data_IF_240478554258
#
_entry.id   IF_240478554258
#
_cell.length_a   1.000
_cell.length_b   1.000
_cell.length_c   1.000
_cell.angle_alpha   90.00
_cell.angle_beta   90.00
_cell.angle_gamma   90.00
#
_symmetry.space_group_name_H-M   'P 1'
#
loop_
_entity.id
_entity.type
_entity.pdbx_description
1 polymer ?
#
# COMPACT_ATOMS: atom_id res chain seq x y z
N UNK A 1 -8.87 29.80 -25.64
CA UNK A 1 -8.62 28.67 -25.82
C UNK A 1 -8.69 28.36 -24.49
N UNK A 2 -9.98 27.36 -24.34
CA UNK A 2 -11.02 26.64 -23.59
C UNK A 2 -9.86 25.68 -22.82
N UNK A 3 -9.03 25.48 -21.53
CA UNK A 3 -8.43 24.38 -21.05
C UNK A 3 -9.20 23.84 -20.28
N UNK A 4 -9.77 23.06 -21.11
CA UNK A 4 -10.69 21.99 -20.42
C UNK A 4 -10.17 21.60 -19.05
N UNK A 5 -10.14 21.48 -17.78
CA UNK A 5 -10.08 20.81 -17.06
C UNK A 5 -10.53 19.39 -17.04
N UNK A 6 -10.11 18.27 -17.65
CA UNK A 6 -10.43 17.18 -18.25
C UNK A 6 -9.24 16.38 -17.57
N UNK A 7 -9.40 16.09 -16.55
CA UNK A 7 -8.91 15.06 -15.52
C UNK A 7 -9.80 14.16 -16.11
N UNK A 8 -9.19 13.05 -16.47
CA UNK A 8 -9.68 11.82 -16.89
C UNK A 8 -10.34 10.99 -16.22
N UNK A 9 -11.46 10.57 -17.06
CA UNK A 9 -12.99 10.21 -16.23
C UNK A 9 -12.48 9.26 -15.02
N UNK A 10 -11.80 8.81 -15.16
CA UNK A 10 -11.40 7.46 -14.24
C UNK A 10 -10.09 7.48 -12.98
N UNK A 11 -9.72 8.79 -13.05
CA UNK A 11 -9.11 9.22 -12.21
C UNK A 11 -9.58 9.14 -10.93
N UNK A 12 -10.59 10.10 -10.50
CA UNK A 12 -11.05 10.58 -9.08
C UNK A 12 -11.81 9.11 -8.80
N UNK A 13 -12.20 8.16 -9.42
CA UNK A 13 -12.87 6.91 -8.48
C UNK A 13 -11.40 5.64 -8.61
N UNK A 14 -10.20 5.82 -8.81
CA UNK A 14 -9.48 5.28 -8.98
C UNK A 14 -8.50 5.52 -7.66
N UNK A 15 -8.71 7.18 -7.87
CA UNK A 15 -8.16 7.71 -6.27
C UNK A 15 -8.87 7.83 -4.57
N UNK A 16 -10.14 7.54 -4.92
CA UNK A 16 -10.97 7.60 -4.05
C UNK A 16 -11.03 5.84 -3.04
N UNK A 17 -10.63 5.02 -4.63
CA UNK A 17 -10.81 3.75 -3.78
C UNK A 17 -9.14 3.26 -3.13
N UNK A 18 -8.21 4.25 -4.05
CA UNK A 18 -6.85 4.15 -3.33
C UNK A 18 -7.11 4.42 -1.78
N UNK A 19 -7.39 5.51 -1.44
CA UNK A 19 -7.63 6.09 -0.15
C UNK A 19 -8.55 5.56 0.62
N UNK A 20 -9.44 4.81 0.47
CA UNK A 20 -9.93 3.69 1.10
C UNK A 20 -9.32 2.39 1.47
N UNK A 21 -8.45 1.63 0.52
CA UNK A 21 -7.96 1.04 0.62
C UNK A 21 -6.59 1.19 1.41
N UNK A 22 -5.95 2.43 1.45
CA UNK A 22 -4.77 2.94 2.40
C UNK A 22 -5.35 3.23 3.85
N UNK A 23 -6.94 3.28 4.07
CA UNK A 23 -7.37 3.79 5.53
C UNK A 23 -7.80 2.96 5.83
N UNK A 24 -7.85 1.58 5.65
CA UNK A 24 -8.59 0.34 5.62
C UNK A 24 -6.84 -0.23 6.32
N UNK A 25 -6.01 -0.72 5.47
CA UNK A 25 -4.61 -0.75 5.35
C UNK A 25 -4.13 -0.33 7.22
N UNK A 26 -3.99 0.90 7.23
CA UNK A 26 -3.55 1.87 8.37
C UNK A 26 -4.69 1.19 9.06
N UNK A 27 -5.78 0.83 9.40
CA UNK A 27 -6.60 0.43 10.41
C UNK A 27 -6.01 -1.07 11.18
N UNK A 28 -6.17 -1.62 9.94
CA UNK A 28 -5.56 -3.12 10.11
C UNK A 28 -4.43 -3.30 10.76
N UNK A 29 -3.33 -2.36 10.39
CA UNK A 29 -2.04 -2.41 10.36
C UNK A 29 -1.76 -1.77 11.78
N UNK A 30 -2.63 -1.24 12.33
CA UNK A 30 -2.99 -0.49 13.37
C UNK A 30 -3.48 -1.20 15.26
N UNK A 31 -4.24 -2.32 14.35
CA UNK A 31 -5.34 -3.21 15.24
C UNK A 31 -4.79 -4.35 15.56
N UNK A 32 -3.69 -4.89 14.86
CA UNK A 32 -3.33 -6.44 14.78
C UNK A 32 -1.95 -6.65 15.49
N UNK A 33 -2.01 -5.44 16.79
CA UNK A 33 -0.13 -5.11 17.28
C UNK A 33 -0.78 -4.74 19.26
N UNK A 34 -2.46 -4.27 18.56
CA UNK A 34 -2.64 -3.43 19.97
C UNK A 34 -4.55 -4.03 20.22
N UNK A 35 -4.66 -5.02 19.43
CA UNK A 35 -5.85 -5.87 19.41
C UNK A 35 -6.68 -5.91 20.68
N UNK A 36 -6.34 -6.24 21.91
CA UNK A 36 -6.85 -6.89 23.03
C UNK A 36 -7.05 -5.71 23.49
N UNK A 37 -8.05 -5.16 23.94
CA UNK A 37 -8.82 -3.91 25.03
C UNK A 37 -8.46 -4.86 26.63
N UNK A 38 -8.88 -3.97 27.36
CA UNK A 38 -8.51 -4.90 29.00
C UNK A 38 -9.90 -5.50 28.91
N UNK A 39 -10.81 -6.82 29.02
CA UNK A 39 -11.93 -7.20 29.24
C UNK A 39 -12.47 -7.97 28.06
N UNK A 40 -11.51 -7.83 27.27
CA UNK A 40 -11.88 -8.54 25.87
C UNK A 40 -10.87 -10.06 25.74
N UNK A 41 -12.25 -11.07 25.31
CA UNK A 41 -11.83 -12.28 25.47
C UNK A 41 -10.38 -12.61 24.36
N UNK A 42 -9.45 -13.13 24.42
CA UNK A 42 -8.03 -13.15 23.83
C UNK A 42 -8.32 -13.08 22.26
N UNK A 43 -8.69 -12.35 21.62
CA UNK A 43 -8.32 -12.50 20.33
C UNK A 43 -7.59 -14.03 19.73
N UNK A 44 -8.94 -14.68 19.31
CA UNK A 44 -7.88 -15.92 19.24
C UNK A 44 -6.82 -15.98 18.04
N UNK A 45 -5.94 -16.76 18.22
CA UNK A 45 -4.80 -16.49 16.92
C UNK A 45 -5.11 -16.75 15.26
N UNK A 46 -6.29 -17.41 15.58
CA UNK A 46 -7.01 -17.34 13.84
C UNK A 46 -7.53 -16.09 13.26
N UNK A 47 -7.49 -15.32 13.94
CA UNK A 47 -8.27 -13.73 13.78
C UNK A 47 -7.16 -12.64 13.28
N UNK A 48 -6.10 -12.93 13.85
CA UNK A 48 -5.10 -11.96 13.76
C UNK A 48 -4.28 -12.58 12.58
N UNK A 49 -4.34 -13.57 11.84
CA UNK A 49 -3.64 -14.41 11.18
C UNK A 49 -4.46 -14.39 9.73
N UNK A 50 -6.32 -14.14 9.85
CA UNK A 50 -7.01 -13.88 8.98
C UNK A 50 -6.73 -12.02 8.72
N UNK A 51 -6.49 -11.33 9.84
CA UNK A 51 -6.51 -9.93 9.12
C UNK A 51 -5.24 -10.02 8.93
N UNK A 52 -4.13 -10.41 8.95
CA UNK A 52 -2.90 -10.20 8.61
C UNK A 52 -3.03 -10.92 7.03
N UNK A 53 -3.91 -11.89 6.52
CA UNK A 53 -3.68 -11.93 5.36
C UNK A 53 -4.59 -11.13 4.50
N UNK A 54 -5.52 -10.79 5.35
CA UNK A 54 -6.59 -9.45 4.49
C UNK A 54 -5.94 -8.06 4.77
N UNK A 55 -5.25 -7.94 4.71
CA UNK A 55 -4.11 -6.67 5.07
C UNK A 55 -2.90 -7.04 3.46
N UNK A 56 -2.55 -7.74 3.15
CA UNK A 56 -1.66 -8.06 2.20
C UNK A 56 -2.79 -8.27 0.93
N UNK A 57 -3.80 -8.86 1.43
CA UNK A 57 -4.85 -8.60 -0.04
C UNK A 57 -5.16 -7.00 -0.45
N UNK A 58 -5.27 -6.25 0.89
CA UNK A 58 -5.36 -4.80 0.27
C UNK A 58 -4.19 -4.43 -0.34
N UNK A 59 -3.45 -4.41 0.01
CA UNK A 59 -2.21 -4.02 -0.57
C UNK A 59 -1.59 -4.26 -1.78
N UNK A 60 -2.16 -5.60 -2.26
CA UNK A 60 -2.03 -6.44 -3.42
C UNK A 60 -3.00 -5.74 -4.25
N UNK A 61 -4.55 -5.13 -3.72
CA UNK A 61 -5.54 -4.55 -4.72
C UNK A 61 -4.68 -3.02 -4.84
N UNK A 62 -4.16 -2.88 -3.79
CA UNK A 62 -3.81 -1.23 -4.03
C UNK A 62 -2.72 -0.81 -5.10
N UNK A 63 -2.04 -2.09 -4.97
CA UNK A 63 -1.21 -2.23 -5.94
C UNK A 63 -1.13 -2.32 -7.31
N UNK A 64 -2.57 -2.82 -7.95
CA UNK A 64 -3.39 -3.60 -9.12
C UNK A 64 -3.96 -2.02 -9.46
N UNK A 65 -4.73 -1.55 -8.32
CA UNK A 65 -5.31 0.17 -8.77
C UNK A 65 -4.03 1.30 -9.25
N UNK A 66 -3.16 0.94 -8.64
CA UNK A 66 -2.18 1.99 -9.14
C UNK A 66 -1.53 1.51 -10.90
N UNK A 67 -1.57 0.37 -10.96
CA UNK A 67 -1.08 -0.69 -12.30
C UNK A 67 -2.31 0.13 -13.02
N UNK A 68 -3.56 0.19 -12.97
CA UNK A 68 -4.98 1.02 -13.45
C UNK A 68 -4.78 2.24 -14.03
N UNK A 69 -4.43 3.09 -12.69
CA UNK A 69 -3.79 3.85 -13.01
C UNK A 69 -2.87 4.75 -13.82
N UNK A 70 -1.89 4.17 -13.94
CA UNK A 70 -0.70 3.68 -14.76
C UNK A 70 -1.31 3.52 -16.08
N UNK A 71 -1.71 2.21 -15.97
CA UNK A 71 -2.80 1.99 -17.67
C UNK A 71 -3.60 2.79 -18.07
N UNK A 72 -4.07 4.02 -17.63
CA UNK A 72 -4.61 5.15 -18.02
C UNK A 72 -3.91 6.09 -18.73
N UNK A 73 -2.87 5.98 -18.84
CA UNK A 73 -2.09 7.52 -19.48
C UNK A 73 -1.70 7.04 -20.90
N UNK A 74 -1.17 8.04 -21.41
CA UNK A 74 -0.86 7.77 -23.30
C UNK A 74 0.39 7.47 -22.94
N UNK A 75 1.32 7.49 -22.09
CA UNK A 75 2.46 6.52 -21.80
C UNK A 75 2.49 5.29 -21.93
N UNK A 76 1.52 4.79 -21.30
CA UNK A 76 1.42 3.64 -20.72
C UNK A 76 0.60 2.96 -22.77
N UNK A 77 -0.35 3.36 -22.86
CA UNK A 77 -1.14 3.45 -24.13
C UNK A 77 -0.48 3.16 -25.53
N UNK A 78 0.70 3.71 -25.30
CA UNK A 78 1.38 4.18 -26.58
C UNK A 78 2.63 3.00 -26.32
N UNK A 79 2.76 2.19 -25.37
CA UNK A 79 3.84 1.70 -25.36
C UNK A 79 5.20 2.30 -25.01
N UNK A 80 5.09 3.49 -24.34
CA UNK A 80 6.27 3.92 -23.93
C UNK A 80 6.52 3.61 -22.55
N UNK A 81 6.69 2.38 -21.83
CA UNK A 81 6.46 2.01 -20.67
C UNK A 81 7.52 2.28 -20.24
N UNK A 82 9.10 2.48 -20.55
CA UNK A 82 10.38 2.84 -19.92
C UNK A 82 10.30 4.28 -19.16
N UNK A 83 9.49 5.16 -20.08
CA UNK A 83 9.44 6.01 -19.98
C UNK A 83 8.45 6.31 -18.37
N UNK A 84 7.45 5.85 -18.54
CA UNK A 84 6.61 6.06 -18.03
C UNK A 84 7.50 5.16 -16.03
N UNK A 85 8.13 4.11 -16.19
CA UNK A 85 8.39 3.37 -15.15
C UNK A 85 9.45 4.31 -14.45
N UNK A 86 9.96 5.03 -15.63
CA UNK A 86 11.42 5.95 -15.10
C UNK A 86 10.87 6.84 -14.14
N UNK A 87 9.84 7.51 -14.39
CA UNK A 87 9.08 8.27 -13.47
C UNK A 87 8.11 7.76 -12.50
N UNK A 88 8.01 6.39 -12.44
CA UNK A 88 6.99 5.70 -11.07
C UNK A 88 7.90 4.49 -10.32
N UNK A 89 9.43 4.46 -10.68
CA UNK A 89 9.97 3.50 -10.02
C UNK A 89 10.11 3.23 -8.94
N UNK A 90 10.25 4.65 -8.18
CA UNK A 90 10.62 4.23 -6.70
C UNK A 90 8.89 3.86 -5.86
N UNK A 91 7.98 4.48 -6.46
CA UNK A 91 6.72 4.34 -6.13
C UNK A 91 6.15 2.48 -6.35
N UNK A 92 6.96 1.91 -7.41
CA UNK A 92 6.31 0.21 -7.08
C UNK A 92 7.41 -0.25 -6.84
N UNK A 93 8.64 0.03 -6.69
CA UNK A 93 9.45 -0.67 -5.61
C UNK A 93 9.08 -0.39 -4.02
N UNK A 94 8.58 0.78 -3.74
CA UNK A 94 8.20 1.02 -2.35
C UNK A 94 6.56 -0.09 -2.08
N UNK A 95 6.41 -0.39 -3.00
CA UNK A 95 4.68 -1.09 -3.08
C UNK A 95 5.48 -2.63 -2.64
N UNK A 96 6.30 -2.81 -3.92
CA UNK A 96 6.71 -4.32 -3.41
C UNK A 96 7.46 -4.66 -2.15
N UNK A 97 8.56 -3.84 -1.94
CA UNK A 97 8.96 -3.95 -0.51
C UNK A 97 7.90 -3.75 0.59
N UNK A 98 7.18 -2.91 0.41
CA UNK A 98 6.13 -2.96 1.31
C UNK A 98 5.10 -4.14 2.12
N UNK A 99 5.12 -4.91 0.71
CA UNK A 99 4.37 -6.29 0.67
C UNK A 99 4.82 -7.14 1.47
N UNK A 100 6.45 -7.11 1.07
CA UNK A 100 7.08 -8.24 1.29
C UNK A 100 7.33 -8.25 2.84
N UNK A 101 7.64 -6.87 3.46
CA UNK A 101 7.68 -6.69 4.72
C UNK A 101 6.40 -6.70 5.34
N UNK A 102 5.30 -6.64 5.07
CA UNK A 102 4.18 -7.15 5.58
C UNK A 102 4.43 -8.97 5.70
N UNK A 103 4.17 -9.38 4.82
CA UNK A 103 4.57 -10.83 5.00
C UNK A 103 5.48 -11.38 5.59
N UNK A 104 6.37 -10.92 5.98
CA UNK A 104 7.44 -11.56 6.26
C UNK A 104 7.26 -11.40 7.96
N UNK A 105 6.85 -10.03 8.32
CA UNK A 105 6.21 -9.59 9.60
C UNK A 105 4.99 -10.68 10.05
N UNK A 106 4.26 -10.68 9.15
CA UNK A 106 2.78 -11.79 9.50
C UNK A 106 3.12 -13.29 9.67
N UNK A 107 4.18 -14.26 8.90
CA UNK A 107 5.09 -14.80 8.86
C UNK A 107 5.53 -14.78 10.71
N UNK A 108 6.60 -13.97 10.77
CA UNK A 108 7.57 -14.14 12.32
C UNK A 108 6.61 -13.82 13.03
N UNK A 109 5.29 -12.95 13.33
CA UNK A 109 4.20 -12.93 14.07
C UNK A 109 3.65 -14.63 14.16
N UNK A 110 2.91 -15.09 13.08
CA UNK A 110 2.20 -16.41 13.42
C UNK A 110 3.44 -17.66 14.58
N UNK A 111 4.62 -17.35 14.00
CA UNK A 111 5.54 -18.21 14.33
C UNK A 111 5.46 -18.37 15.94
N UNK A 112 5.56 -16.67 16.38
CA UNK A 112 5.61 -16.66 17.52
C UNK A 112 4.12 -16.82 18.71
N UNK A 113 3.23 -16.49 17.92
CA UNK A 113 1.80 -17.05 18.25
C UNK A 113 1.14 -18.47 18.52
N UNK A 114 2.47 -19.05 18.21
CA UNK A 114 2.09 -20.94 18.36
C UNK A 114 1.49 -21.09 20.03
N UNK A 115 1.02 -21.86 20.14
CA UNK A 115 0.14 -22.40 20.81
C UNK A 115 0.55 -22.66 22.72
N UNK A 116 0.63 -21.49 22.99
CA UNK A 116 1.21 -21.43 24.13
C UNK A 116 1.75 -20.49 24.65
N UNK A 117 1.92 -19.46 23.89
CA UNK A 117 2.62 -17.56 24.61
C UNK A 117 1.02 -16.99 24.24
N UNK A 118 1.41 -15.90 25.37
CA UNK A 118 0.58 -14.84 25.38
C UNK A 118 0.93 -13.74 24.52
N UNK A 119 0.25 -12.69 23.76
CA UNK A 119 0.66 -12.01 22.95
C UNK A 119 1.28 -10.64 23.45
N UNK A 120 1.53 -10.65 24.74
CA UNK A 120 2.65 -9.73 25.63
C UNK A 120 3.78 -10.21 25.49
N UNK A 121 3.93 -11.72 25.34
CA UNK A 121 5.52 -12.05 25.32
C UNK A 121 6.16 -12.17 24.10
N UNK A 122 5.49 -11.62 22.78
CA UNK A 122 5.91 -11.37 21.67
C UNK A 122 6.35 -9.60 21.41
N UNK A 123 6.47 -9.20 22.66
CA UNK A 123 7.40 -7.83 22.38
C UNK A 123 8.69 -8.29 22.92
N UNK A 124 8.58 -9.15 24.18
CA UNK A 124 10.03 -10.09 24.49
C UNK A 124 10.79 -10.28 23.86
N UNK A 125 10.43 -10.65 22.71
CA UNK A 125 10.91 -11.96 21.77
C UNK A 125 12.07 -10.84 20.96
N UNK A 126 13.35 -11.26 21.23
CA UNK A 126 14.56 -10.52 20.23
C UNK A 126 14.18 -10.02 18.64
N UNK A 127 14.89 -8.91 18.92
CA UNK A 127 14.22 -8.68 17.34
C UNK A 127 12.83 -7.83 17.12
N UNK A 128 11.53 -8.83 17.42
CA UNK A 128 10.13 -8.44 17.36
C UNK A 128 10.05 -7.12 16.74
N UNK A 129 9.95 -5.98 18.07
CA UNK A 129 10.06 -4.52 18.65
C UNK A 129 10.45 -3.96 16.90
N UNK A 130 12.10 -3.95 17.32
CA UNK A 130 12.34 -3.29 15.90
C UNK A 130 12.06 -3.49 14.71
N UNK A 131 11.62 -5.38 14.13
CA UNK A 131 11.42 -5.51 13.20
C UNK A 131 9.88 -4.73 13.05
N UNK A 132 9.03 -4.77 13.97
CA UNK A 132 7.24 -4.35 13.63
C UNK A 132 7.76 -2.73 13.39
N UNK A 133 8.52 -1.91 14.34
CA UNK A 133 9.05 -0.33 13.91
C UNK A 133 9.56 0.10 12.55
N UNK A 134 10.49 -0.75 12.20
CA UNK A 134 10.85 -0.64 10.97
C UNK A 134 9.67 -0.99 9.77
N UNK A 135 8.83 -1.84 10.06
CA UNK A 135 7.47 -2.07 9.09
C UNK A 135 6.47 -0.92 9.49
N UNK A 136 6.61 -0.38 10.41
CA UNK A 136 5.46 0.68 10.84
C UNK A 136 6.11 2.07 10.05
N UNK A 137 7.22 2.09 9.95
CA UNK A 137 8.40 3.71 9.29
C UNK A 137 7.92 3.26 7.73
N UNK A 138 8.20 1.71 7.15
CA UNK A 138 7.93 1.59 5.83
C UNK A 138 6.55 1.70 5.23
N UNK A 139 5.59 1.70 6.48
CA UNK A 139 4.02 1.99 5.84
C UNK A 139 3.73 3.39 5.95
N UNK A 140 4.53 4.20 6.79
CA UNK A 140 4.34 5.37 6.40
C UNK A 140 5.30 6.16 5.40
N UNK A 141 6.30 5.50 4.55
CA UNK A 141 6.64 5.59 3.67
C UNK A 141 5.78 5.23 2.41
N UNK A 142 5.31 4.02 2.50
CA UNK A 142 4.41 3.82 1.36
C UNK A 142 2.88 4.30 1.07
N UNK A 143 2.18 4.83 2.39
CA UNK A 143 1.18 5.40 1.86
C UNK A 143 2.04 7.34 1.56
N UNK A 144 2.89 7.70 1.86
CA UNK A 144 3.20 9.66 1.45
C UNK A 144 3.75 8.65 -0.02
N UNK A 145 4.15 7.53 -0.49
CA UNK A 145 4.89 7.35 -2.19
C UNK A 145 3.56 8.02 -3.05
N UNK A 146 2.57 6.60 -2.54
CA UNK A 146 1.15 6.55 -2.96
C UNK A 146 0.35 7.95 -3.16
N UNK A 147 0.70 8.89 -2.15
CA UNK A 147 -0.66 9.96 -2.08
C UNK A 147 0.62 10.53 -3.24
N UNK A 148 1.42 10.54 -3.05
CA UNK A 148 2.61 11.71 -4.29
C UNK A 148 2.27 11.28 -5.41
N UNK A 149 2.28 9.82 -5.62
CA UNK A 149 1.86 9.18 -6.97
C UNK A 149 0.27 9.28 -7.85
N UNK A 150 -0.29 9.19 -6.87
CA UNK A 150 -1.93 9.90 -7.22
C UNK A 150 -1.84 11.32 -7.57
N UNK A 151 -1.22 12.44 -7.39
CA UNK A 151 -1.10 13.44 -7.27
C UNK A 151 0.34 13.96 -8.53
N UNK A 152 0.93 13.13 -8.67
CA UNK A 152 1.55 13.01 -10.15
C UNK A 152 0.79 12.57 -11.53
N UNK A 153 -0.02 11.96 -11.13
CA UNK A 153 -1.19 10.86 -12.07
C UNK A 153 -2.28 11.86 -12.51
N UNK A 154 -2.46 12.86 -11.69
CA UNK A 154 -3.76 13.58 -12.05
C UNK A 154 -3.18 15.33 -12.63
N UNK A 155 -1.56 14.85 -12.92
CA UNK A 155 -1.01 15.96 -14.48
C UNK A 155 -1.65 15.55 -15.67
N UNK A 156 -1.87 16.79 -16.46
CA UNK A 156 -2.47 16.32 -17.74
C UNK A 156 -1.67 16.16 -18.52
N UNK A 157 -0.23 16.38 -18.28
CA UNK A 157 0.77 16.01 -19.06
C UNK A 157 0.98 14.02 -19.69
N UNK A 158 0.52 13.42 -18.50
CA UNK A 158 0.18 12.11 -18.40
C UNK A 158 -0.51 11.55 -19.71
N UNK A 159 -1.49 12.38 -19.77
CA UNK A 159 -2.83 11.79 -20.85
C UNK A 159 -2.70 12.35 -22.42
N UNK A 160 -2.13 13.84 -22.40
CA UNK A 160 -1.55 14.73 -23.80
C UNK A 160 -0.50 14.25 -24.27
N UNK A 161 -0.81 13.49 -25.73
CA UNK A 161 0.24 13.34 -26.18
C UNK A 161 1.27 14.49 -27.25
N UNK A 162 0.72 15.14 -26.95
CA UNK A 162 1.14 16.80 -27.70
C UNK A 162 2.74 16.94 -26.61
N UNK A 163 2.41 16.76 -25.46
CA UNK A 163 3.65 16.93 -24.35
C UNK A 163 4.77 16.06 -24.77
N UNK A 164 3.69 15.15 -25.02
CA UNK A 164 5.66 13.64 -24.89
C UNK A 164 5.74 13.33 -26.34
N UNK A 165 5.16 14.00 -27.42
CA UNK A 165 5.89 14.27 -28.81
C UNK A 165 6.38 15.45 -29.66
N UNK A 166 6.86 16.61 -28.83
CA UNK A 166 7.11 17.65 -29.06
C UNK A 166 8.78 17.23 -28.71
N UNK A 167 8.93 16.34 -28.09
CA UNK A 167 10.52 16.13 -27.26
C UNK A 167 11.15 15.01 -28.12
#
# INVERSE_FOLDING_TARGET
MKIANDVPPFIGTNAALAACLYLVDVGLNSSIEYGDLPGQDASDNSSDSIVSFVQVLLQIAALVNLLLLLGGTFLFRSGLFGMLYSHFRLVLLVHLLYICLTIILGIVRMNLLSPGNEHVDIWDARGYAAFSGIHKIGALCYYACSIVAVEKLRKHKYYSPEYWMRR
#
